data_IF_338241776205
#
_entry.id   IF_338241776205
#
_cell.length_a   1.000
_cell.length_b   1.000
_cell.length_c   1.000
_cell.angle_alpha   90.00
_cell.angle_beta   90.00
_cell.angle_gamma   90.00
#
_symmetry.space_group_name_H-M   'P 1'
#
loop_
_entity.id
_entity.type
_entity.pdbx_description
1 polymer ?
#
# COMPACT_ATOMS: atom_id res chain seq x y z
N UNK A 1 28.63 9.00 13.12
CA UNK A 1 27.90 9.79 13.54
C UNK A 1 26.71 9.34 12.07
N UNK A 2 26.34 8.39 12.47
CA UNK A 2 25.43 7.16 11.47
C UNK A 2 23.43 7.88 10.95
N UNK A 3 23.90 8.86 10.62
CA UNK A 3 22.68 9.65 9.32
C UNK A 3 21.67 8.57 9.15
N UNK A 4 20.86 7.38 9.58
CA UNK A 4 20.39 6.55 9.72
C UNK A 4 18.92 7.67 9.10
N UNK A 5 18.77 7.43 7.05
CA UNK A 5 17.90 8.22 6.67
C UNK A 5 16.91 7.02 7.38
N UNK A 6 15.94 8.19 7.99
CA UNK A 6 14.76 7.20 8.27
C UNK A 6 13.61 7.17 7.26
N UNK A 7 13.81 6.78 5.92
CA UNK A 7 12.55 6.99 5.27
C UNK A 7 11.42 6.30 6.09
N UNK A 8 10.61 6.97 6.18
CA UNK A 8 9.18 6.16 6.46
C UNK A 8 8.73 4.83 6.03
N UNK A 9 9.31 4.17 5.94
CA UNK A 9 8.99 2.71 5.49
C UNK A 9 8.06 2.09 6.21
N UNK A 10 6.66 2.45 5.50
CA UNK A 10 5.13 2.06 5.83
C UNK A 10 5.31 0.31 5.89
N UNK A 11 4.57 -0.21 6.93
CA UNK A 11 4.67 -1.70 7.42
C UNK A 11 3.09 -2.25 6.58
N UNK A 12 3.44 -2.96 5.73
CA UNK A 12 1.85 -3.70 4.84
C UNK A 12 1.19 -4.29 6.40
N UNK A 13 0.20 -3.99 6.75
CA UNK A 13 -0.47 -4.92 7.93
C UNK A 13 -1.04 -6.57 7.43
N UNK A 14 -1.05 -6.10 5.95
CA UNK A 14 -1.45 -7.80 5.91
C UNK A 14 -0.07 -8.73 5.74
N UNK A 15 0.92 -8.57 4.86
CA UNK A 15 2.29 -9.00 4.46
C UNK A 15 3.38 -9.16 5.54
N UNK A 16 3.45 -7.68 6.39
CA UNK A 16 4.45 -7.39 7.39
C UNK A 16 5.49 -6.67 6.58
N UNK A 17 5.74 -6.70 5.29
CA UNK A 17 6.30 -5.95 4.56
C UNK A 17 6.86 -4.76 4.58
N UNK A 18 7.99 -4.09 5.05
CA UNK A 18 8.59 -2.75 4.69
C UNK A 18 8.09 -2.59 3.06
N UNK A 19 7.41 -1.33 3.17
CA UNK A 19 7.23 -0.73 1.52
C UNK A 19 7.53 1.06 1.68
N UNK A 20 8.32 1.39 0.94
CA UNK A 20 8.42 3.12 0.24
C UNK A 20 6.77 3.48 0.04
N UNK A 21 6.28 3.82 0.97
CA UNK A 21 5.31 4.71 1.05
C UNK A 21 5.66 6.45 0.87
N UNK A 22 5.26 6.95 -0.31
CA UNK A 22 5.98 8.20 -0.18
C UNK A 22 4.78 9.16 -0.40
N UNK A 23 4.01 9.63 0.85
CA UNK A 23 2.62 10.54 0.93
C UNK A 23 3.79 11.52 0.23
N UNK A 24 5.00 12.33 -0.05
CA UNK A 24 5.26 13.84 -0.37
C UNK A 24 4.11 14.15 -1.50
N UNK A 25 3.60 13.08 -2.44
CA UNK A 25 2.40 13.99 -3.29
C UNK A 25 1.28 12.27 -2.94
N UNK A 26 -0.09 13.09 -3.27
CA UNK A 26 -1.21 11.89 -3.42
C UNK A 26 -0.89 10.79 -4.19
N UNK A 27 0.06 11.60 -5.74
CA UNK A 27 0.33 10.79 -7.02
C UNK A 27 1.59 10.02 -6.72
N UNK A 28 2.36 10.34 -5.59
CA UNK A 28 3.60 9.70 -5.14
C UNK A 28 3.22 7.61 -4.75
N UNK A 29 2.00 7.93 -4.20
CA UNK A 29 1.38 6.63 -3.33
C UNK A 29 1.60 5.63 -4.82
N UNK A 30 2.65 4.70 -4.76
CA UNK A 30 2.63 3.18 -5.76
C UNK A 30 1.06 3.35 -5.62
N UNK A 31 0.47 2.92 -4.85
CA UNK A 31 -1.41 2.76 -4.86
C UNK A 31 -2.31 3.30 -5.34
N UNK A 32 -1.96 4.44 -6.26
CA UNK A 32 -2.37 5.48 -7.00
C UNK A 32 -2.38 5.50 -8.41
N UNK A 33 -0.95 4.55 -8.93
CA UNK A 33 -0.50 4.00 -10.13
C UNK A 33 -1.34 2.58 -10.54
N UNK A 34 -2.06 1.93 -9.72
CA UNK A 34 -3.29 0.58 -9.59
C UNK A 34 -4.35 1.06 -10.15
N UNK A 35 -4.76 0.59 -10.82
CA UNK A 35 -6.53 0.54 -11.10
C UNK A 35 -7.06 -0.50 -10.22
N UNK A 36 -7.58 0.21 -9.10
CA UNK A 36 -8.19 -0.56 -7.78
C UNK A 36 -9.69 -0.23 -8.04
N UNK A 37 -10.08 -1.91 -8.59
CA UNK A 37 -12.17 -2.19 -8.87
C UNK A 37 -12.56 -1.59 -7.15
N UNK A 38 -13.47 -0.61 -7.84
CA UNK A 38 -14.37 -0.34 -6.41
C UNK A 38 -14.81 -1.37 -5.34
N UNK A 39 -14.70 -3.07 -5.84
CA UNK A 39 -14.87 -3.90 -4.69
C UNK A 39 -14.31 -4.26 -3.98
N UNK A 40 -12.62 -4.31 -4.28
CA UNK A 40 -11.53 -4.29 -3.67
C UNK A 40 -11.26 -3.28 -2.96
N UNK A 41 -11.55 -1.91 -3.34
CA UNK A 41 -11.29 -0.93 -2.72
C UNK A 41 -12.23 -0.91 -1.30
N UNK A 42 -13.45 -0.90 -1.74
CA UNK A 42 -14.07 -1.24 -0.26
C UNK A 42 -13.98 -2.32 0.91
N UNK A 43 -12.98 -3.72 0.16
CA UNK A 43 -12.96 -4.36 0.64
C UNK A 43 -11.74 -3.69 1.72
N UNK A 44 -10.40 -3.53 1.13
CA UNK A 44 -9.14 -2.43 1.61
C UNK A 44 -10.09 -1.93 2.87
N UNK A 45 -11.16 -0.54 2.56
CA UNK A 45 -11.48 0.10 3.31
C UNK A 45 -11.90 -0.59 4.36
N UNK A 46 -12.96 -2.05 4.57
CA UNK A 46 -13.33 -2.55 5.62
C UNK A 46 -12.45 -3.41 6.09
N UNK A 47 -11.53 -3.89 5.82
CA UNK A 47 -10.74 -4.63 6.42
C UNK A 47 -9.42 -3.81 7.27
N UNK A 48 -8.65 -3.08 6.46
CA UNK A 48 -7.51 -2.10 6.38
C UNK A 48 -7.51 -0.76 6.95
N UNK A 49 -7.15 -0.67 8.00
CA UNK A 49 -6.83 0.70 8.29
C UNK A 49 -5.72 1.74 7.90
N UNK A 50 -4.93 0.84 7.17
CA UNK A 50 -4.01 1.13 6.77
C UNK A 50 -3.27 0.81 5.57
N UNK A 51 -1.96 1.56 4.79
CA UNK A 51 -1.83 0.90 3.21
C UNK A 51 -1.49 -0.33 3.31
N UNK A 52 -1.79 -0.77 1.91
CA UNK A 52 -1.15 -2.18 1.65
C UNK A 52 -0.26 -2.02 0.61
N UNK A 53 1.21 -2.42 0.91
CA UNK A 53 1.98 -2.84 -0.23
C UNK A 53 1.37 -3.43 -1.69
N UNK A 54 2.16 -3.11 -2.92
CA UNK A 54 2.05 -3.22 -3.47
C UNK A 54 1.28 -4.71 -4.08
N UNK A 55 2.46 -5.32 -3.80
CA UNK A 55 1.64 -7.05 -4.07
C UNK A 55 0.74 -7.40 -3.70
N UNK A 56 -0.02 -7.19 -2.25
CA UNK A 56 -0.51 -7.44 -1.85
C UNK A 56 -2.08 -7.03 -2.12
N UNK A 57 -1.89 -5.73 -3.05
CA UNK A 57 -2.98 -4.80 -3.55
C UNK A 57 -3.30 -5.91 -4.94
N UNK A 58 -1.80 -5.94 -5.72
CA UNK A 58 -1.91 -7.12 -6.80
C UNK A 58 -3.01 -8.20 -6.53
N UNK A 59 -2.47 -8.54 -5.53
CA UNK A 59 -3.10 -10.37 -5.31
C UNK A 59 -4.65 -10.06 -4.85
N UNK A 60 -5.05 -9.04 -4.07
CA UNK A 60 -6.26 -8.63 -3.84
C UNK A 60 -7.17 -8.33 -5.51
N UNK A 61 -6.67 -7.48 -6.69
CA UNK A 61 -7.12 -7.32 -7.57
C UNK A 61 -7.33 -8.60 -8.71
N UNK A 62 -5.62 -9.58 -8.32
CA UNK A 62 -6.43 -10.81 -9.30
C UNK A 62 -7.33 -11.79 -8.61
N UNK A 63 -7.62 -11.73 -7.46
CA UNK A 63 -8.56 -12.35 -6.46
C UNK A 63 -9.73 -12.13 -6.74
N UNK A 64 -10.39 -10.60 -7.11
CA UNK A 64 -11.70 -10.30 -7.41
C UNK A 64 -11.79 -10.72 -9.30
N UNK A 65 -11.60 -10.90 -9.93
CA UNK A 65 -11.52 -11.06 -11.09
C UNK A 65 -11.61 -12.56 -12.01
#
# INVERSE_FOLDING_TARGET
MDNLSTQSLHSCPRCHRSFECTPTSAAGCVCFQFKIPPQVANFIKANFDSCLCPACLTELIEASN
#
